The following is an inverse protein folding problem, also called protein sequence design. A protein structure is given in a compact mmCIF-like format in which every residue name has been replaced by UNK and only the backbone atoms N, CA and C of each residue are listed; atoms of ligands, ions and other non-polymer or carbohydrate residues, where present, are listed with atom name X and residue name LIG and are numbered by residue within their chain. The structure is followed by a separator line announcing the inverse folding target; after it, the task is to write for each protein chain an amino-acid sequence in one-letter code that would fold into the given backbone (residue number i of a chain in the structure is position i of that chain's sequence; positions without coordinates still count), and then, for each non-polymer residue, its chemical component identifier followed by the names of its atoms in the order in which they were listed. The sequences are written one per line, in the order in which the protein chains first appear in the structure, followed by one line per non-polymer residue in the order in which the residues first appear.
data_IF_565335548087
#
_entry.id   IF_565335548087
#
_cell.length_a   1.000
_cell.length_b   1.000
_cell.length_c   1.000
_cell.angle_alpha   90.00
_cell.angle_beta   90.00
_cell.angle_gamma   90.00
#
_symmetry.space_group_name_H-M   'P 1'
#
loop_
_entity.id
_entity.type
_entity.pdbx_description
1 polymer ?
#
# COMPACT_ATOMS: atom_id res chain seq x y z
N UNK A 1 -2.77 -77.09 -22.29
CA UNK A 1 -3.62 -76.17 -21.75
C UNK A 1 -2.27 -75.70 -20.74
N UNK A 2 -1.98 -74.48 -20.78
CA UNK A 2 -1.39 -73.87 -20.11
C UNK A 2 -1.06 -72.28 -20.52
N UNK A 3 -1.38 -71.33 -19.41
CA UNK A 3 -1.80 -69.56 -19.78
C UNK A 3 -1.17 -68.85 -19.72
N UNK A 4 -0.99 -68.44 -20.84
CA UNK A 4 -0.44 -66.96 -20.67
C UNK A 4 -1.55 -65.89 -20.08
N UNK A 5 -0.49 -65.43 -19.06
CA UNK A 5 -1.03 -64.19 -18.80
C UNK A 5 -0.09 -62.55 -18.58
N UNK A 6 -0.39 -62.11 -19.96
CA UNK A 6 -0.32 -60.30 -20.07
C UNK A 6 -0.19 -59.50 -19.30
N UNK A 7 0.80 -59.02 -18.50
CA UNK A 7 1.27 -58.28 -17.83
C UNK A 7 1.01 -56.90 -18.50
N UNK A 8 -0.22 -56.16 -18.15
CA UNK A 8 -0.71 -55.18 -19.11
C UNK A 8 -0.13 -53.66 -18.25
N UNK A 9 1.04 -53.51 -18.67
CA UNK A 9 1.75 -52.34 -18.00
C UNK A 9 1.18 -50.79 -17.92
N UNK A 10 0.24 -50.37 -17.28
CA UNK A 10 -0.65 -49.08 -17.45
C UNK A 10 0.03 -47.90 -17.13
N UNK A 11 0.86 -47.45 -18.16
CA UNK A 11 1.82 -46.15 -18.02
C UNK A 11 0.62 -45.14 -17.38
N UNK A 12 0.70 -44.85 -15.70
CA UNK A 12 0.04 -43.78 -15.96
C UNK A 12 1.05 -42.31 -15.97
N UNK A 13 0.25 -41.49 -17.15
CA UNK A 13 0.80 -40.09 -17.52
C UNK A 13 0.40 -39.06 -16.64
N UNK A 14 1.24 -39.18 -15.40
CA UNK A 14 1.44 -38.08 -14.27
C UNK A 14 2.15 -37.18 -15.03
N UNK A 15 0.89 -35.58 -15.73
CA UNK A 15 0.58 -34.76 -16.45
C UNK A 15 1.54 -33.60 -15.22
N UNK A 16 3.00 -33.68 -14.99
CA UNK A 16 3.95 -32.55 -14.84
C UNK A 16 3.20 -31.58 -15.19
N UNK A 17 2.42 -30.82 -14.22
CA UNK A 17 2.36 -29.25 -14.40
C UNK A 17 3.60 -28.89 -14.40
N UNK A 18 4.21 -27.93 -15.56
CA UNK A 18 5.20 -27.44 -15.15
C UNK A 18 5.04 -26.21 -14.13
N UNK A 19 5.71 -25.93 -12.61
CA UNK A 19 5.56 -25.41 -11.78
C UNK A 19 6.60 -24.11 -12.23
N UNK A 20 5.93 -23.04 -12.87
CA UNK A 20 6.90 -21.83 -13.50
C UNK A 20 7.01 -21.28 -12.04
N UNK A 21 8.72 -21.34 -12.04
CA UNK A 21 9.05 -20.48 -10.93
C UNK A 21 8.41 -18.93 -11.76
N UNK A 22 7.48 -18.53 -10.98
CA UNK A 22 7.01 -16.60 -11.49
C UNK A 22 8.90 -16.33 -10.79
N UNK A 23 9.15 -15.42 -11.37
CA UNK A 23 10.20 -14.67 -11.62
C UNK A 23 9.05 -13.38 -10.74
N UNK A 24 9.67 -13.10 -9.58
CA UNK A 24 8.91 -11.98 -8.95
C UNK A 24 8.79 -10.84 -9.75
N UNK A 25 7.82 -10.56 -10.53
CA UNK A 25 7.44 -9.35 -11.75
C UNK A 25 7.80 -7.94 -10.80
N UNK A 26 8.76 -7.31 -11.07
CA UNK A 26 8.38 -6.10 -9.91
C UNK A 26 8.40 -4.84 -10.90
N UNK A 27 7.23 -4.02 -10.45
CA UNK A 27 7.45 -2.93 -10.66
C UNK A 27 7.62 -1.83 -10.22
N UNK A 28 8.27 -0.74 -10.96
CA UNK A 28 8.77 0.12 -10.09
C UNK A 28 8.25 1.68 -10.27
N UNK A 29 8.02 2.57 -9.00
CA UNK A 29 7.21 3.59 -9.61
C UNK A 29 7.45 4.68 -8.70
N UNK A 30 7.63 6.20 -9.74
CA UNK A 30 7.75 6.89 -8.98
C UNK A 30 6.37 8.12 -8.56
N UNK A 31 5.52 8.58 -7.66
CA UNK A 31 4.62 9.09 -7.78
C UNK A 31 5.23 10.47 -8.52
N UNK A 32 4.27 11.21 -8.64
CA UNK A 32 4.47 12.94 -9.38
C UNK A 32 3.12 13.84 -8.92
N UNK A 33 2.11 12.96 -8.31
CA UNK A 33 0.99 13.69 -7.82
C UNK A 33 0.59 13.12 -7.00
N UNK A 34 -0.16 13.44 -5.83
CA UNK A 34 -0.92 13.33 -4.98
C UNK A 34 -2.23 13.60 -4.73
N UNK A 35 -3.01 13.05 -4.22
CA UNK A 35 -5.02 13.18 -4.39
C UNK A 35 -5.63 13.20 -2.90
N UNK A 36 -5.77 14.62 -2.57
CA UNK A 36 -6.84 14.84 -1.24
C UNK A 36 -7.77 13.61 -1.07
N UNK A 37 -8.45 12.92 -1.96
CA UNK A 37 -9.74 12.38 -2.08
C UNK A 37 -9.36 10.91 -2.56
N UNK A 38 -10.33 9.76 -2.17
CA UNK A 38 -10.81 8.74 -2.68
C UNK A 38 -11.82 8.64 -3.72
N UNK A 39 -11.63 8.58 -4.56
CA UNK A 39 -12.20 8.49 -5.88
C UNK A 39 -12.57 7.83 -6.64
N UNK A 40 -12.94 7.52 -7.99
CA UNK A 40 -12.25 6.88 -9.53
C UNK A 40 -11.47 8.02 -10.21
N UNK A 41 -10.74 7.27 -10.93
CA UNK A 41 -9.58 8.21 -11.88
C UNK A 41 -8.83 7.25 -12.68
N UNK A 42 -8.14 8.02 -13.49
CA UNK A 42 -7.40 7.09 -14.30
C UNK A 42 -6.33 6.65 -14.04
N UNK A 43 -6.00 5.84 -13.67
CA UNK A 43 -5.17 5.08 -12.67
C UNK A 43 -3.76 5.53 -13.22
N UNK A 44 -2.86 5.81 -12.26
CA UNK A 44 -0.95 6.36 -12.55
C UNK A 44 -0.66 5.03 -12.78
N UNK A 45 -0.89 3.92 -12.40
CA UNK A 45 -0.28 2.53 -12.28
C UNK A 45 -1.20 1.22 -12.60
N UNK A 46 -1.16 0.64 -13.73
CA UNK A 46 -2.11 -0.64 -13.59
C UNK A 46 -0.88 -1.80 -13.63
N UNK A 47 -1.23 -3.12 -12.64
CA UNK A 47 -0.78 -4.31 -12.26
C UNK A 47 -1.66 -5.34 -12.35
N UNK A 48 -0.69 -6.57 -12.48
CA UNK A 48 -1.69 -8.07 -12.34
C UNK A 48 -1.19 -8.27 -10.69
N UNK A 49 -2.24 -9.30 -10.40
CA UNK A 49 -2.36 -10.06 -8.84
C UNK A 49 -0.80 -10.52 -9.00
N UNK A 50 0.13 -10.65 -7.90
CA UNK A 50 0.62 -10.96 -7.73
C UNK A 50 2.08 -10.30 -7.95
N UNK A 51 1.91 -9.41 -8.09
CA UNK A 51 3.44 -8.67 -8.92
C UNK A 51 4.10 -7.66 -7.45
N UNK A 52 5.15 -7.52 -7.28
CA UNK A 52 5.69 -6.31 -6.15
C UNK A 52 5.68 -4.95 -7.10
N UNK A 53 5.21 -4.01 -5.94
CA UNK A 53 5.51 -2.32 -6.02
C UNK A 53 6.73 -2.06 -5.33
N UNK A 54 7.25 -1.50 -5.62
CA UNK A 54 8.26 -0.66 -5.18
C UNK A 54 8.01 0.60 -5.76
N UNK A 55 7.37 1.57 -4.48
CA UNK A 55 6.93 2.66 -4.94
C UNK A 55 7.52 3.73 -3.17
N UNK A 56 7.43 4.67 -3.66
CA UNK A 56 7.68 5.91 -2.76
C UNK A 56 6.04 6.31 -2.09
N UNK A 57 5.87 6.82 -0.76
CA UNK A 57 4.79 7.91 -0.44
C UNK A 57 5.07 9.38 -0.97
N UNK A 58 4.10 10.47 -1.15
CA UNK A 58 4.35 11.73 -1.64
C UNK A 58 4.86 11.99 -0.60
N UNK A 59 5.83 12.70 -1.15
CA UNK A 59 6.81 14.50 -0.17
C UNK A 59 5.71 15.29 -0.47
N UNK A 60 6.02 16.53 0.28
CA UNK A 60 5.45 17.99 0.33
C UNK A 60 5.56 18.57 1.69
N UNK A 61 5.46 19.89 1.07
CA UNK A 61 5.42 20.66 2.60
C UNK A 61 5.32 20.32 3.85
N UNK A 62 4.44 19.58 4.17
CA UNK A 62 3.66 18.99 5.77
C UNK A 62 4.71 18.65 6.46
N UNK A 63 5.72 17.58 5.52
CA UNK A 63 6.96 17.27 6.42
C UNK A 63 8.25 17.55 6.12
N UNK A 64 8.35 19.09 6.25
CA UNK A 64 9.67 19.96 5.97
C UNK A 64 8.95 20.71 7.55
N UNK A 65 10.50 21.91 7.73
CA UNK A 65 10.33 22.32 8.93
C UNK A 65 9.45 23.69 8.77
N UNK A 66 9.15 23.97 8.32
CA UNK A 66 8.51 25.35 7.81
C UNK A 66 6.77 24.39 8.24
N UNK A 67 6.58 23.18 7.49
CA UNK A 67 5.28 22.69 7.68
C UNK A 67 4.61 23.12 6.33
N UNK A 68 3.04 22.89 6.08
CA UNK A 68 2.45 23.12 5.04
C UNK A 68 1.18 21.58 5.10
N UNK A 69 0.45 21.93 3.89
CA UNK A 69 -0.83 20.93 3.36
C UNK A 69 -0.09 19.63 3.06
N UNK A 70 -0.73 19.13 3.61
CA UNK A 70 -0.12 17.37 3.56
C UNK A 70 -0.49 17.33 1.54
N UNK A 71 0.33 16.49 1.45
CA UNK A 71 0.61 16.40 0.01
C UNK A 71 -0.45 14.86 -0.70
N UNK A 72 -1.14 14.17 -0.30
CA UNK A 72 -2.41 13.12 -0.46
C UNK A 72 -1.63 11.99 -0.63
N UNK A 73 -3.11 11.36 -1.17
CA UNK A 73 -2.59 9.68 -1.53
C UNK A 73 -2.02 9.46 -2.73
N UNK A 74 -0.71 8.65 -2.86
CA UNK A 74 -0.70 8.07 -4.28
C UNK A 74 -1.28 7.18 -4.72
N UNK A 75 -1.86 7.26 -6.22
CA UNK A 75 -2.72 6.67 -6.75
C UNK A 75 -3.86 6.93 -7.75
N UNK A 76 -4.93 6.26 -8.11
CA UNK A 76 -5.55 4.42 -7.69
C UNK A 76 -4.34 3.81 -8.73
N UNK A 77 -4.01 2.67 -8.06
CA UNK A 77 -3.37 1.82 -8.97
C UNK A 77 -4.38 0.94 -9.40
N UNK A 78 -4.62 0.68 -10.76
CA UNK A 78 -5.79 -0.37 -10.94
C UNK A 78 -4.96 -2.09 -10.93
N UNK A 79 -5.55 -2.54 -10.40
CA UNK A 79 -5.46 -4.62 -10.87
C UNK A 79 -6.08 -5.17 -11.84
N UNK A 80 -5.42 -5.80 -12.53
CA UNK A 80 -6.34 -6.60 -13.79
C UNK A 80 -6.95 -7.49 -13.26
N UNK A 81 -8.01 -6.86 -13.72
CA UNK A 81 -9.01 -8.46 -13.40
C UNK A 81 -10.15 -8.37 -12.09
N UNK A 82 -9.30 -7.37 -11.67
CA UNK A 82 -10.43 -6.88 -10.28
C UNK A 82 -11.85 -6.68 -10.39
N UNK A 83 -12.73 -6.97 -9.21
CA UNK A 83 -13.96 -6.55 -9.58
C UNK A 83 -14.65 -6.33 -7.75
N UNK A 84 -15.81 -5.53 -8.29
CA UNK A 84 -16.37 -5.18 -6.88
C UNK A 84 -16.81 -6.28 -5.60
N UNK A 85 -16.93 -7.51 -6.28
CA UNK A 85 -16.88 -8.72 -5.87
C UNK A 85 -15.71 -9.29 -5.14
N UNK A 86 -14.44 -8.59 -5.50
CA UNK A 86 -13.21 -9.25 -5.02
C UNK A 86 -12.76 -8.47 -3.57
N UNK A 87 -11.82 -9.16 -3.01
CA UNK A 87 -10.92 -8.42 -2.13
C UNK A 87 -9.27 -8.52 -2.34
N UNK A 88 -8.48 -7.06 -2.08
CA UNK A 88 -7.10 -7.02 -2.31
C UNK A 88 -6.42 -7.26 -1.52
N UNK A 89 -5.55 -8.30 -1.36
CA UNK A 89 -4.85 -8.06 -0.49
C UNK A 89 -3.55 -7.60 -0.46
N UNK A 90 -3.41 -6.70 0.57
CA UNK A 90 -1.51 -6.15 0.18
C UNK A 90 -0.84 -6.77 1.33
N UNK A 91 0.11 -6.89 0.79
CA UNK A 91 1.13 -7.75 1.58
C UNK A 91 2.30 -6.58 2.03
N UNK A 92 2.54 -5.59 3.36
CA UNK A 92 3.65 -4.86 2.93
C UNK A 92 4.85 -5.74 3.45
N UNK A 93 6.00 -5.70 2.46
CA UNK A 93 6.76 -6.28 2.18
C UNK A 93 8.33 -6.01 2.72
N UNK A 94 8.90 -4.18 2.66
CA UNK A 94 9.15 -3.52 3.41
C UNK A 94 8.96 -2.51 3.37
N UNK A 95 8.82 -1.16 4.38
CA UNK A 95 8.28 -0.06 4.87
C UNK A 95 10.12 0.73 4.97
N UNK A 96 10.41 1.75 4.44
CA UNK A 96 11.47 2.53 5.14
C UNK A 96 11.36 4.22 4.90
N UNK A 97 11.45 5.20 5.86
CA UNK A 97 11.38 6.67 5.18
C UNK A 97 11.97 6.94 4.24
N UNK A 98 11.25 7.59 3.83
CA UNK A 98 12.28 8.29 2.26
C UNK A 98 11.90 9.82 2.41
N UNK A 99 12.32 9.76 3.54
CA UNK A 99 12.33 11.46 4.50
C UNK A 99 13.52 11.72 5.74
N UNK A 100 14.19 12.67 5.93
CA UNK A 100 14.87 13.25 7.16
C UNK A 100 14.47 13.41 8.57
N UNK A 101 12.92 13.87 8.45
CA UNK A 101 12.03 14.12 9.25
C UNK A 101 10.82 13.74 9.52
N UNK A 102 10.37 13.53 10.55
CA UNK A 102 8.78 13.20 10.72
C UNK A 102 8.48 14.35 11.71
N UNK A 103 7.52 15.10 10.98
CA UNK A 103 6.48 16.18 11.82
C UNK A 103 5.73 15.65 13.01
N UNK A 104 5.52 15.72 14.12
CA UNK A 104 4.22 15.68 15.11
C UNK A 104 3.63 17.30 15.49
N UNK A 105 2.12 16.86 15.94
CA UNK A 105 1.69 18.25 16.04
C UNK A 105 0.37 17.81 17.11
N UNK A 106 0.47 18.86 17.94
CA UNK A 106 -1.03 18.95 19.08
C UNK A 106 -1.58 19.78 18.80
N UNK A 107 -2.99 19.60 18.13
CA UNK A 107 -3.91 20.51 17.62
C UNK A 107 -5.04 21.08 18.63
N UNK A 108 -5.50 22.17 19.33
CA UNK A 108 -6.38 23.27 19.95
C UNK A 108 -7.71 22.67 19.21
N UNK A 109 -7.59 21.71 18.09
CA UNK A 109 -8.86 21.66 17.40
C UNK A 109 -9.06 20.11 17.04
N UNK A 110 -8.26 19.17 17.42
CA UNK A 110 -8.45 17.87 16.69
C UNK A 110 -7.51 17.36 17.68
N UNK A 111 -8.27 15.77 18.85
CA UNK A 111 -7.27 14.94 19.68
C UNK A 111 -8.04 14.69 20.43
N UNK A 112 -8.12 13.27 21.10
CA UNK A 112 -8.40 12.21 21.85
C UNK A 112 -9.06 12.93 22.85
N UNK A 113 -7.87 14.10 23.51
CA UNK A 113 -8.34 14.95 24.71
C UNK A 113 -8.33 16.92 24.52
N UNK A 114 -8.43 16.82 23.50
CA UNK A 114 -9.07 18.11 22.53
C UNK A 114 -10.44 18.11 22.43
N UNK A 115 -11.31 19.40 22.60
CA UNK A 115 -12.36 19.86 22.11
C UNK A 115 -12.32 19.98 20.54
N UNK A 116 -12.82 19.43 19.67
CA UNK A 116 -13.21 19.63 18.41
C UNK A 116 -14.87 20.09 18.04
N UNK A 117 -14.50 19.89 16.60
CA UNK A 117 -16.39 20.21 16.33
C UNK A 117 -17.02 19.30 15.71
N UNK A 118 -16.63 17.96 16.38
CA UNK A 118 -17.66 16.88 16.97
C UNK A 118 -17.82 16.79 18.76
N UNK A 119 -16.71 16.97 19.17
CA UNK A 119 -16.79 17.52 20.52
C UNK A 119 -16.34 18.57 21.10
N UNK A 120 -17.62 19.36 21.21
CA UNK A 120 -17.80 21.21 21.05
C UNK A 120 -18.02 21.17 22.74
N UNK A 121 -16.86 21.34 23.89
CA UNK A 121 -16.90 22.02 24.72
C UNK A 121 -16.37 23.26 25.22
N UNK A 122 -16.72 24.05 26.26
CA UNK A 122 -16.46 25.39 26.32
C UNK A 122 -15.24 25.77 26.95
N UNK A 123 -14.46 25.18 27.30
CA UNK A 123 -13.22 25.24 27.75
C UNK A 123 -12.08 25.85 26.73
N UNK A 124 -11.31 26.28 27.37
CA UNK A 124 -10.23 26.70 26.09
C UNK A 124 -9.27 25.82 25.28
N UNK A 125 -8.78 26.05 24.18
CA UNK A 125 -8.73 24.80 23.52
C UNK A 125 -7.04 24.29 24.22
N UNK A 126 -6.45 23.03 23.84
CA UNK A 126 -5.03 22.51 24.21
C UNK A 126 -4.17 23.89 23.09
N UNK A 127 -3.21 24.20 23.70
CA UNK A 127 -1.92 24.80 23.26
C UNK A 127 -1.64 24.00 21.87
N UNK A 128 -1.56 24.89 20.60
CA UNK A 128 -0.78 23.69 19.52
C UNK A 128 0.36 24.07 19.67
N UNK A 129 1.08 22.94 19.61
CA UNK A 129 2.77 22.27 19.75
C UNK A 129 2.67 21.85 18.30
N UNK A 130 4.14 21.54 17.92
CA UNK A 130 4.92 20.74 16.67
C UNK A 130 6.32 20.23 16.71
N UNK A 131 6.48 19.41 17.14
CA UNK A 131 7.55 18.58 17.39
C UNK A 131 8.30 18.02 16.28
N UNK A 132 9.69 18.10 15.79
CA UNK A 132 10.46 18.12 14.74
C UNK A 132 10.93 17.12 15.66
N UNK A 133 11.31 15.79 14.88
CA UNK A 133 12.03 14.36 14.90
C UNK A 133 13.03 13.97 13.49
N UNK A 134 14.29 14.46 14.03
CA UNK A 134 15.08 13.96 12.90
C UNK A 134 14.98 12.09 12.88
N UNK A 135 15.09 11.33 12.12
CA UNK A 135 14.81 10.15 11.55
C UNK A 135 16.22 9.61 11.43
N UNK A 136 16.55 8.54 11.95
CA UNK A 136 17.58 7.71 11.76
C UNK A 136 17.27 6.34 10.68
N UNK A 137 18.45 6.32 9.81
CA UNK A 137 18.30 5.39 8.91
C UNK A 137 19.20 4.09 9.25
#
# INVERSE_FOLDING_TARGET
MNANRGFGCRCWLILLLPFSLLAQDTLRFTPTAGYQTFKVREPVLRMKPGQVLISETMMGPYYTKEGGAWPGEVGPIYIEGATPQDQLVVKLLRVRPNRDLAPAAISGNFGGLASDVRVRLLNPPVPNERFLWQLDR
#
